data_IF_402156238554
#
_entry.id   IF_402156238554
#
_cell.length_a   1.000
_cell.length_b   1.000
_cell.length_c   1.000
_cell.angle_alpha   90.00
_cell.angle_beta   90.00
_cell.angle_gamma   90.00
#
_symmetry.space_group_name_H-M   'P 1'
#
loop_
_entity.id
_entity.type
_entity.pdbx_description
1 polymer ?
#
# COMPACT_ATOMS: atom_id res chain seq x y z
N UNK A 1 -1.04 21.40 6.22
CA UNK A 1 -1.31 20.00 6.64
C UNK A 1 -2.30 18.99 5.96
N UNK A 2 -2.34 18.89 4.58
CA UNK A 2 -2.86 18.24 4.09
C UNK A 2 -2.70 18.03 2.97
N UNK A 3 -1.19 17.19 3.03
CA UNK A 3 -0.01 16.87 2.20
C UNK A 3 0.92 15.60 2.79
N UNK A 4 0.79 14.46 3.34
CA UNK A 4 1.27 13.55 4.19
C UNK A 4 1.19 12.43 3.79
N UNK A 5 0.52 11.42 3.08
CA UNK A 5 0.02 10.31 3.39
C UNK A 5 -0.58 9.63 1.52
N UNK A 6 -0.62 10.31 0.23
CA UNK A 6 -0.26 9.96 -0.92
C UNK A 6 0.43 8.68 -1.17
N UNK A 7 1.38 8.19 -0.81
CA UNK A 7 2.07 7.65 -1.19
C UNK A 7 2.64 6.39 -1.24
N UNK A 8 1.54 5.66 -0.44
CA UNK A 8 1.69 4.31 -0.67
C UNK A 8 0.87 3.46 -1.52
N UNK A 9 -0.39 4.49 -1.62
CA UNK A 9 -1.28 3.24 -2.77
C UNK A 9 -0.87 3.54 -4.10
N UNK A 10 -0.40 4.60 -4.99
CA UNK A 10 0.09 4.70 -6.30
C UNK A 10 1.60 4.35 -6.50
N UNK A 11 2.20 3.38 -5.85
CA UNK A 11 3.94 3.81 -5.94
C UNK A 11 4.15 2.13 -6.36
N UNK A 12 2.99 1.01 -6.35
CA UNK A 12 3.67 -0.41 -6.34
C UNK A 12 2.31 -0.84 -7.34
N UNK A 13 2.42 -0.57 -8.14
CA UNK A 13 1.96 -0.94 -9.60
C UNK A 13 2.60 0.07 -10.24
N UNK A 14 3.79 -0.84 -10.96
CA UNK A 14 4.19 -1.34 -12.50
C UNK A 14 5.29 -2.48 -11.77
N UNK A 15 5.77 -3.21 -12.85
CA UNK A 15 5.33 -4.43 -13.06
C UNK A 15 5.56 -5.90 -13.06
N UNK A 16 7.00 -5.93 -11.80
CA UNK A 16 7.33 -7.30 -11.69
C UNK A 16 9.18 -7.89 -11.77
N UNK A 17 9.40 -9.32 -11.73
CA UNK A 17 10.27 -9.75 -12.48
C UNK A 17 11.00 -11.73 -12.14
N UNK A 18 10.91 -12.40 -13.31
CA UNK A 18 11.03 -13.38 -13.21
C UNK A 18 11.37 -14.35 -12.50
N UNK A 19 10.96 -15.80 -11.91
CA UNK A 19 11.61 -16.86 -10.83
C UNK A 19 13.11 -17.12 -10.94
N UNK A 20 13.91 -16.82 -10.08
CA UNK A 20 14.97 -17.55 -9.79
C UNK A 20 14.73 -18.64 -8.78
N UNK A 21 14.96 -19.99 -9.53
CA UNK A 21 14.90 -21.14 -8.70
C UNK A 21 16.50 -21.85 -8.46
N UNK A 22 16.41 -21.52 -7.43
CA UNK A 22 18.31 -22.03 -6.89
C UNK A 22 18.01 -22.10 -5.49
N UNK A 23 18.79 -23.41 -5.55
CA UNK A 23 18.62 -24.22 -4.15
C UNK A 23 20.37 -23.86 -2.95
N UNK A 24 19.98 -23.12 -2.25
CA UNK A 24 20.93 -22.47 -1.12
C UNK A 24 22.35 -23.50 -0.99
N UNK A 25 23.23 -22.40 -1.42
CA UNK A 25 24.64 -23.20 -1.83
C UNK A 25 25.30 -22.59 0.08
N UNK A 26 26.29 -23.83 0.21
CA UNK A 26 26.64 -23.89 1.68
C UNK A 26 27.55 -22.70 2.23
N UNK A 27 26.91 -21.85 3.24
CA UNK A 27 27.47 -21.07 3.53
C UNK A 27 29.56 -21.06 4.39
N UNK A 28 29.61 -20.04 2.88
CA UNK A 28 30.87 -20.23 4.09
C UNK A 28 31.35 -18.98 3.75
N UNK A 29 31.64 -17.95 4.97
CA UNK A 29 31.43 -16.25 4.61
C UNK A 29 33.27 -15.65 4.03
N UNK A 30 32.89 -15.22 2.78
CA UNK A 30 33.52 -14.50 1.98
C UNK A 30 33.33 -13.39 1.59
N UNK A 31 33.98 -12.29 2.54
CA UNK A 31 33.39 -10.71 2.47
C UNK A 31 34.27 -10.34 0.66
N UNK A 32 35.17 -10.57 0.63
CA UNK A 32 36.11 -10.46 -0.43
C UNK A 32 34.87 -10.32 -1.47
N UNK A 33 34.59 -11.69 -1.86
CA UNK A 33 33.62 -12.14 -2.93
C UNK A 33 32.21 -11.46 -2.89
N UNK A 34 31.47 -11.12 -1.54
CA UNK A 34 30.55 -10.33 -1.60
C UNK A 34 30.74 -8.89 -1.77
N UNK A 35 31.85 -8.12 -1.05
CA UNK A 35 32.33 -7.09 -1.82
C UNK A 35 32.15 -6.93 -3.22
N UNK A 36 32.36 -7.43 -4.15
CA UNK A 36 32.67 -7.65 -4.96
C UNK A 36 31.57 -7.29 -6.14
N UNK A 37 30.99 -8.59 -5.34
CA UNK A 37 29.20 -8.86 -6.23
C UNK A 37 28.61 -7.54 -5.96
N UNK A 38 28.69 -6.71 -4.34
CA UNK A 38 28.09 -5.44 -4.29
C UNK A 38 28.45 -4.57 -5.45
N UNK A 39 29.95 -4.40 -5.73
CA UNK A 39 29.99 -3.73 -6.50
C UNK A 39 29.62 -3.85 -8.01
N UNK A 40 29.62 -4.75 -8.20
CA UNK A 40 28.78 -5.32 -9.84
C UNK A 40 27.81 -4.90 -9.63
N UNK A 41 26.83 -5.26 -8.65
CA UNK A 41 25.20 -4.56 -8.50
C UNK A 41 25.07 -3.46 -8.87
N UNK A 42 26.37 -2.48 -7.83
CA UNK A 42 26.28 -1.36 -7.69
C UNK A 42 26.20 -0.62 -9.28
N UNK A 43 27.02 -0.98 -10.14
CA UNK A 43 27.57 -0.65 -11.44
C UNK A 43 26.53 -1.11 -12.34
N UNK A 44 25.69 -2.11 -12.16
CA UNK A 44 24.35 -2.82 -12.95
C UNK A 44 23.64 -1.46 -12.38
N UNK A 45 23.30 -1.09 -11.31
CA UNK A 45 22.48 -0.33 -10.94
C UNK A 45 22.38 1.20 -11.75
N UNK A 46 23.37 2.01 -11.72
CA UNK A 46 24.17 2.71 -11.94
C UNK A 46 23.52 3.35 -13.51
N UNK A 47 23.74 1.80 -14.31
CA UNK A 47 23.55 1.87 -15.81
C UNK A 47 21.68 1.78 -15.66
N UNK A 48 21.24 0.97 -15.00
CA UNK A 48 19.39 1.30 -15.36
C UNK A 48 18.85 2.54 -14.97
N UNK A 49 19.11 3.20 -14.02
CA UNK A 49 18.69 4.56 -13.13
C UNK A 49 19.42 5.69 -14.21
N UNK A 50 20.91 5.51 -15.00
CA UNK A 50 21.23 6.42 -16.54
C UNK A 50 19.89 6.28 -17.41
N UNK A 51 19.29 4.82 -17.56
CA UNK A 51 18.54 4.94 -18.84
C UNK A 51 16.95 5.45 -18.32
N UNK A 52 16.81 5.34 -17.05
CA UNK A 52 15.81 5.69 -16.68
C UNK A 52 16.08 7.47 -16.43
N UNK A 53 16.78 8.30 -16.39
CA UNK A 53 16.94 9.47 -16.13
C UNK A 53 16.91 9.84 -17.57
N UNK A 54 17.51 9.29 -18.17
CA UNK A 54 17.79 9.94 -19.91
C UNK A 54 16.81 9.45 -20.97
N UNK A 55 15.34 8.28 -20.27
CA UNK A 55 14.74 7.59 -20.78
C UNK A 55 13.01 8.33 -21.16
N UNK A 56 12.25 7.89 -22.11
CA UNK A 56 10.99 8.90 -22.51
C UNK A 56 9.69 7.97 -21.58
N UNK A 57 9.37 8.20 -20.23
CA UNK A 57 8.35 7.13 -19.99
C UNK A 57 7.19 7.87 -19.79
N UNK A 58 6.20 7.58 -20.88
CA UNK A 58 4.92 7.80 -21.22
C UNK A 58 3.80 6.89 -20.10
N UNK A 59 3.93 5.93 -20.71
CA UNK A 59 2.83 4.54 -20.26
C UNK A 59 3.39 3.31 -19.76
N UNK A 60 3.13 2.54 -18.80
CA UNK A 60 3.64 1.75 -18.23
C UNK A 60 4.53 0.55 -18.71
N UNK A 61 4.14 0.47 -20.05
CA UNK A 61 5.27 -0.48 -21.05
C UNK A 61 6.48 -0.07 -21.11
N UNK A 62 6.54 1.44 -21.05
CA UNK A 62 8.09 2.07 -21.26
C UNK A 62 8.71 1.87 -20.11
N UNK A 63 8.46 1.07 -18.81
CA UNK A 63 9.08 0.28 -17.72
C UNK A 63 9.50 -0.94 -17.96
N UNK A 64 9.01 -1.37 -18.77
CA UNK A 64 9.38 -3.03 -19.27
C UNK A 64 10.85 -2.58 -19.98
N UNK A 65 11.52 -2.10 -20.60
CA UNK A 65 13.30 -1.53 -20.29
C UNK A 65 13.76 -1.81 -19.45
N UNK A 66 13.71 -1.44 -18.37
CA UNK A 66 14.20 -0.96 -17.15
C UNK A 66 14.38 -2.18 -16.39
N UNK A 67 15.85 -3.21 -16.34
CA UNK A 67 16.03 -4.51 -15.81
C UNK A 67 16.81 -4.57 -14.73
N UNK A 68 16.07 -4.57 -13.26
CA UNK A 68 16.64 -4.53 -11.94
C UNK A 68 17.26 -5.87 -11.83
N UNK A 69 17.06 -6.77 -12.55
CA UNK A 69 17.34 -8.59 -11.91
C UNK A 69 18.80 -8.82 -11.84
N UNK A 70 19.58 -8.12 -12.54
CA UNK A 70 21.04 -8.63 -12.54
C UNK A 70 21.33 -7.67 -11.36
N UNK A 71 21.82 -6.71 -10.99
CA UNK A 71 21.28 -5.75 -9.56
C UNK A 71 20.76 -6.88 -8.47
N UNK A 72 19.37 -7.42 -8.45
CA UNK A 72 18.87 -7.63 -7.22
C UNK A 72 20.33 -9.55 -7.17
N UNK A 73 20.28 -10.01 -8.24
CA UNK A 73 20.88 -11.12 -8.18
C UNK A 73 22.17 -11.08 -7.56
N UNK A 74 22.76 -9.97 -8.22
CA UNK A 74 24.49 -9.52 -7.69
C UNK A 74 24.28 -9.26 -6.08
N UNK A 75 23.10 -8.36 -5.61
CA UNK A 75 23.20 -8.31 -4.35
C UNK A 75 21.97 -9.22 -3.55
N UNK A 76 22.01 -10.69 -3.95
CA UNK A 76 21.36 -11.66 -3.64
C UNK A 76 22.27 -12.44 -2.85
N UNK A 77 23.00 -12.87 -3.99
CA UNK A 77 25.06 -13.57 -4.35
C UNK A 77 25.47 -12.92 -3.12
N UNK A 78 25.95 -11.53 -3.08
CA UNK A 78 26.72 -11.13 -2.18
C UNK A 78 26.18 -11.23 -0.39
N UNK A 79 24.82 -10.95 -0.43
CA UNK A 79 24.21 -11.64 0.77
C UNK A 79 25.02 -12.98 1.50
N UNK A 80 24.43 -13.74 0.22
CA UNK A 80 24.65 -15.16 0.54
C UNK A 80 26.47 -15.71 1.01
N UNK A 81 27.04 -14.81 0.02
CA UNK A 81 28.80 -14.77 0.52
C UNK A 81 29.38 -14.05 1.48
N UNK A 82 28.20 -12.92 2.17
CA UNK A 82 28.48 -12.63 3.40
C UNK A 82 27.18 -11.80 3.83
N UNK A 83 26.22 -12.60 5.00
CA UNK A 83 25.23 -11.99 5.89
C UNK A 83 25.67 -11.00 6.56
N UNK A 84 26.59 -10.12 6.56
CA UNK A 84 26.91 -9.06 7.35
C UNK A 84 27.01 -7.90 6.20
N UNK A 85 27.01 -8.01 4.98
CA UNK A 85 26.94 -7.27 3.82
C UNK A 85 26.06 -6.04 3.68
N UNK A 86 25.85 -4.82 4.54
CA UNK A 86 24.77 -3.66 4.88
C UNK A 86 24.31 -3.47 3.29
N UNK A 87 25.77 -3.35 2.41
CA UNK A 87 24.68 -2.86 1.38
C UNK A 87 24.34 -3.53 0.04
N UNK A 88 24.67 -4.54 0.50
CA UNK A 88 23.91 -5.62 -0.14
C UNK A 88 22.56 -5.65 0.06
N UNK A 89 22.35 -5.60 1.57
CA UNK A 89 20.86 -5.90 2.23
C UNK A 89 20.25 -4.82 1.44
N UNK A 90 20.95 -2.79 1.93
CA UNK A 90 20.04 -2.07 0.51
C UNK A 90 19.72 -2.48 -0.61
N UNK A 91 20.63 -3.23 -1.10
CA UNK A 91 20.44 -3.15 -2.59
C UNK A 91 19.77 -4.14 -2.88
N UNK A 92 19.77 -4.92 -2.42
CA UNK A 92 18.47 -5.80 -2.41
C UNK A 92 17.33 -6.13 -2.05
N UNK A 93 17.05 -5.10 -0.80
CA UNK A 93 15.54 -5.17 -0.46
C UNK A 93 15.31 -3.83 -2.22
N UNK A 94 15.61 -2.71 -1.94
CA UNK A 94 15.21 -1.75 -3.19
C UNK A 94 15.40 -2.50 -4.33
N UNK A 95 15.96 -3.43 -4.96
CA UNK A 95 16.36 -3.76 -5.86
C UNK A 95 15.07 -5.14 -6.08
N UNK A 96 14.64 -5.64 -5.11
CA UNK A 96 13.44 -6.43 -5.10
C UNK A 96 11.87 -5.81 -5.31
N UNK A 97 11.97 -4.72 -4.91
CA UNK A 97 10.85 -3.32 -5.40
C UNK A 97 10.80 -3.22 -6.88
N UNK A 98 11.91 -3.12 -7.06
CA UNK A 98 12.09 -2.65 -8.72
C UNK A 98 11.77 -3.80 -9.04
N UNK A 99 12.89 -5.17 -8.80
CA UNK A 99 12.51 -6.37 -9.56
C UNK A 99 11.05 -6.90 -9.15
N UNK A 100 10.06 -6.14 -8.23
CA UNK A 100 8.87 -5.70 -8.97
C UNK A 100 8.57 -4.69 -9.93
N UNK A 101 9.37 -4.62 -10.90
CA UNK A 101 8.65 -4.30 -13.12
C UNK A 101 8.96 -4.68 -14.10
N UNK A 102 9.21 -5.95 -14.38
CA UNK A 102 8.81 -6.81 -15.53
C UNK A 102 8.72 -8.51 -15.16
N UNK A 103 7.04 -8.75 -13.97
CA UNK A 103 6.98 -10.31 -13.96
C UNK A 103 6.00 -10.51 -14.19
N UNK A 104 6.17 -11.57 -14.71
CA UNK A 104 4.93 -12.39 -15.92
C UNK A 104 3.57 -12.64 -15.33
N UNK A 105 3.29 -12.55 -14.00
CA UNK A 105 1.85 -12.90 -13.30
C UNK A 105 1.27 -11.59 -13.01
N UNK A 106 2.74 -10.49 -12.33
CA UNK A 106 2.52 -9.29 -11.76
C UNK A 106 2.00 -7.84 -13.10
N UNK A 107 3.38 -8.23 -14.49
CA UNK A 107 3.38 -7.56 -15.54
C UNK A 107 1.37 -8.17 -16.45
N UNK A 108 0.85 -9.18 -16.24
CA UNK A 108 -0.01 -9.30 -17.21
C UNK A 108 -1.64 -8.93 -16.19
N UNK A 109 -1.82 -8.82 -15.02
CA UNK A 109 -2.89 -8.39 -14.23
C UNK A 109 -2.53 -7.00 -14.74
N UNK A 110 -1.60 -6.37 -14.38
CA UNK A 110 -1.61 -4.54 -14.39
C UNK A 110 -2.10 -4.72 -16.16
N UNK A 111 -1.08 -4.70 -17.02
CA UNK A 111 -1.13 -4.56 -18.06
C UNK A 111 -2.58 -4.71 -18.22
N UNK A 112 -3.55 -5.93 -18.18
CA UNK A 112 -5.00 -5.83 -18.34
C UNK A 112 -5.61 -4.84 -18.02
N UNK A 113 -5.54 -4.53 -16.36
CA UNK A 113 -6.24 -3.53 -15.85
C UNK A 113 -6.37 -1.84 -16.23
N UNK A 114 -4.59 -1.91 -17.21
CA UNK A 114 -4.29 -0.81 -17.85
C UNK A 114 -4.96 -0.15 -19.20
N UNK A 115 -5.22 -1.93 -19.89
CA UNK A 115 -5.38 -1.56 -21.05
C UNK A 115 -7.22 -1.55 -20.39
N UNK A 116 -7.64 -1.42 -20.20
CA UNK A 116 -9.03 -1.23 -19.86
C UNK A 116 -9.15 0.50 -19.29
N UNK A 117 -8.20 0.95 -19.15
CA UNK A 117 -7.70 2.88 -18.61
C UNK A 117 -7.60 3.61 -19.76
N UNK A 118 -7.64 3.04 -21.20
CA UNK A 118 -7.57 3.95 -22.49
C UNK A 118 -8.66 4.64 -22.62
N UNK A 119 -8.88 5.92 -22.13
CA UNK A 119 -10.00 6.46 -22.64
C UNK A 119 -10.53 7.55 -21.27
N UNK A 120 -11.14 8.17 -21.56
CA UNK A 120 -11.89 9.22 -20.71
C UNK A 120 -12.16 8.84 -19.52
N UNK A 121 -12.86 7.37 -19.59
CA UNK A 121 -13.21 6.46 -18.41
C UNK A 121 -11.92 5.81 -18.14
N UNK A 122 -10.72 6.88 -17.26
CA UNK A 122 -9.62 6.21 -16.24
C UNK A 122 -9.88 5.81 -15.00
N UNK A 123 -9.81 4.05 -14.92
CA UNK A 123 -10.38 3.54 -13.90
C UNK A 123 -8.80 4.03 -12.74
N UNK A 124 -7.67 4.63 -13.18
CA UNK A 124 -7.03 4.80 -12.47
C UNK A 124 -6.36 6.45 -13.03
N UNK A 125 -6.47 7.45 -12.05
CA UNK A 125 -6.03 8.57 -12.74
C UNK A 125 -4.37 8.62 -13.18
N UNK A 126 -4.76 9.82 -14.11
CA UNK A 126 -3.30 9.97 -14.95
C UNK A 126 -1.83 9.41 -14.03
N UNK A 127 -0.84 8.81 -14.42
CA UNK A 127 0.07 8.41 -13.87
C UNK A 127 1.38 9.72 -13.92
N UNK A 128 2.13 10.56 -12.57
CA UNK A 128 2.84 11.41 -12.24
C UNK A 128 3.76 11.79 -13.45
N UNK A 129 3.69 12.56 -13.86
CA UNK A 129 4.21 13.37 -15.00
C UNK A 129 6.14 13.41 -14.90
N UNK A 130 6.33 12.82 -13.81
CA UNK A 130 7.73 12.80 -13.22
C UNK A 130 7.80 11.37 -12.13
N UNK A 131 8.33 10.67 -12.91
CA UNK A 131 8.59 9.21 -12.52
C UNK A 131 9.78 9.03 -11.64
N UNK A 132 10.56 10.39 -10.99
CA UNK A 132 11.98 10.10 -10.47
C UNK A 132 11.96 10.42 -9.08
N UNK A 133 12.66 10.61 -8.45
CA UNK A 133 12.96 10.77 -7.17
C UNK A 133 12.15 11.74 -6.58
N UNK A 134 11.01 12.21 -5.23
CA UNK A 134 10.30 12.94 -4.64
C UNK A 134 10.95 14.71 -5.12
N UNK A 135 10.36 15.66 -5.91
CA UNK A 135 11.23 17.20 -5.85
C UNK A 135 10.42 17.84 -5.48
N UNK A 136 9.36 17.87 -4.68
CA UNK A 136 8.16 18.67 -4.70
C UNK A 136 6.97 17.91 -3.73
N UNK A 137 6.14 19.06 -2.91
CA UNK A 137 5.63 18.92 -1.73
C UNK A 137 3.91 18.96 -2.76
N UNK A 138 3.51 19.26 -3.94
CA UNK A 138 2.68 19.12 -4.63
C UNK A 138 2.14 17.82 -4.97
N UNK A 139 3.07 17.08 -4.94
CA UNK A 139 3.04 15.18 -5.10
C UNK A 139 2.13 14.48 -4.72
N UNK A 140 1.76 15.05 -3.00
CA UNK A 140 1.58 14.74 -2.00
C UNK A 140 0.57 14.77 -1.81
N UNK A 141 -1.06 14.56 -1.73
CA UNK A 141 -2.11 15.15 -1.26
C UNK A 141 -2.90 13.68 -0.21
N UNK A 142 -3.90 13.64 -0.34
CA UNK A 142 -5.16 12.40 -0.68
C UNK A 142 -6.08 12.44 -1.39
N UNK A 143 -6.84 11.12 -1.80
CA UNK A 143 -8.19 11.42 -2.55
C UNK A 143 -8.65 10.52 -2.14
N UNK A 144 -9.87 11.02 -1.12
CA UNK A 144 -10.63 9.66 -0.80
C UNK A 144 -11.95 9.83 -1.27
N UNK A 145 -11.95 11.14 -1.91
CA UNK A 145 -13.13 11.27 -2.90
C UNK A 145 -13.00 10.40 -4.16
N UNK A 146 -12.00 9.97 -4.95
CA UNK A 146 -11.22 9.52 -6.09
C UNK A 146 -11.49 7.81 -5.79
N UNK A 147 -10.99 7.58 -4.66
CA UNK A 147 -11.33 5.64 -3.95
C UNK A 147 -12.44 5.36 -3.99
N UNK A 148 -13.41 6.51 -3.72
CA UNK A 148 -15.28 6.19 -3.36
C UNK A 148 -15.36 6.34 -5.36
N UNK A 149 -15.18 6.85 -5.70
CA UNK A 149 -15.49 6.88 -7.16
C UNK A 149 -15.09 5.42 -7.85
N UNK A 150 -14.18 5.23 -7.49
CA UNK A 150 -13.10 4.47 -8.30
C UNK A 150 -13.87 2.89 -8.20
N UNK A 151 -14.29 2.52 -6.81
CA UNK A 151 -15.13 1.32 -6.47
C UNK A 151 -16.49 1.40 -7.55
N UNK A 152 -17.09 2.66 -7.91
CA UNK A 152 -18.42 2.63 -8.59
C UNK A 152 -17.75 2.47 -9.91
N UNK A 153 -16.49 2.58 -10.23
CA UNK A 153 -15.66 2.57 -11.74
C UNK A 153 -15.76 1.22 -12.43
N UNK A 154 -15.51 0.32 -10.85
CA UNK A 154 -15.41 -0.95 -11.08
C UNK A 154 -16.30 -1.60 -11.79
N UNK A 155 -17.93 -1.10 -11.37
CA UNK A 155 -19.28 -1.52 -11.78
C UNK A 155 -19.04 -1.02 -13.35
N UNK A 156 -18.75 -0.01 -14.10
CA UNK A 156 -18.27 0.47 -14.75
C UNK A 156 -18.06 -0.07 -15.70
N UNK A 157 -16.19 -0.97 -15.41
CA UNK A 157 -15.72 -1.82 -15.95
C UNK A 157 -15.74 -3.19 -16.11
N UNK A 158 -16.73 -3.92 -15.54
CA UNK A 158 -17.73 -5.21 -15.51
C UNK A 158 -18.18 -5.04 -16.73
N UNK A 159 -18.84 -4.84 -17.67
CA UNK A 159 -19.10 -4.27 -18.71
C UNK A 159 -18.24 -4.86 -20.11
N UNK A 160 -16.50 -5.14 -19.50
CA UNK A 160 -15.51 -5.30 -20.64
C UNK A 160 -14.96 -6.50 -20.13
N UNK A 161 -15.43 -7.27 -19.19
CA UNK A 161 -14.95 -8.55 -18.47
C UNK A 161 -13.59 -8.57 -18.21
N UNK A 162 -13.15 -7.69 -17.21
CA UNK A 162 -11.73 -7.77 -16.68
C UNK A 162 -11.06 -8.42 -16.35
N UNK A 163 -10.00 -8.85 -15.59
CA UNK A 163 -9.37 -10.08 -14.48
C UNK A 163 -10.51 -10.09 -13.19
N UNK A 164 -10.13 -11.51 -13.10
CA UNK A 164 -11.41 -11.34 -11.22
C UNK A 164 -10.56 -11.14 -10.22
N UNK A 165 -11.04 -10.78 -9.11
CA UNK A 165 -10.84 -9.94 -8.19
C UNK A 165 -10.20 -10.68 -7.38
N UNK A 166 -10.36 -12.53 -7.48
CA UNK A 166 -9.75 -13.45 -6.93
C UNK A 166 -8.37 -13.64 -7.49
N UNK A 167 -8.28 -13.72 -9.20
CA UNK A 167 -6.92 -13.48 -9.73
C UNK A 167 -6.02 -12.48 -9.12
N UNK A 168 -6.64 -11.49 -8.89
CA UNK A 168 -5.74 -10.38 -8.42
C UNK A 168 -5.32 -11.01 -6.84
N UNK A 169 -6.18 -11.39 -6.32
CA UNK A 169 -6.03 -11.79 -4.67
C UNK A 169 -4.27 -12.97 -4.72
N UNK A 170 -4.90 -13.61 -5.57
CA UNK A 170 -3.90 -14.82 -5.93
C UNK A 170 -2.94 -14.26 -5.77
N UNK A 171 -2.61 -13.42 -7.35
CA UNK A 171 -1.31 -12.57 -7.69
C UNK A 171 -0.49 -12.07 -6.73
N UNK A 172 -1.29 -11.18 -5.53
CA UNK A 172 -0.95 -10.32 -4.77
C UNK A 172 -0.62 -11.78 -3.30
N UNK A 173 -0.87 -12.57 -2.93
CA UNK A 173 -0.37 -13.56 -2.06
C UNK A 173 0.78 -14.08 -2.76
N UNK A 174 0.50 -14.66 -4.01
CA UNK A 174 1.88 -15.74 -3.79
C UNK A 174 2.96 -15.23 -4.82
N UNK A 175 2.49 -13.68 -5.37
CA UNK A 175 4.02 -13.42 -5.99
C UNK A 175 4.28 -12.05 -5.09
N UNK A 176 3.47 -10.96 -5.08
CA UNK A 176 4.00 -9.50 -4.84
C UNK A 176 4.25 -9.67 -3.12
N UNK A 177 2.87 -9.88 -2.07
CA UNK A 177 3.41 -10.36 -0.86
C UNK A 177 4.56 -10.95 -0.38
N UNK A 178 4.83 -11.40 -0.71
CA UNK A 178 7.00 -12.34 -0.55
C UNK A 178 7.81 -11.24 -1.18
N UNK A 179 7.91 -10.76 -2.00
CA UNK A 179 8.50 -9.60 -2.23
C UNK A 179 8.58 -8.55 -0.99
N UNK A 180 7.60 -7.90 -1.11
CA UNK A 180 7.64 -7.06 0.30
C UNK A 180 8.10 -7.74 1.58
N UNK A 181 7.79 -8.80 1.86
CA UNK A 181 8.37 -9.04 2.95
C UNK A 181 9.94 -9.15 2.91
N UNK A 182 10.26 -9.69 1.93
CA UNK A 182 12.04 -9.78 1.70
C UNK A 182 12.75 -8.60 1.86
N UNK A 183 12.17 -7.48 0.96
CA UNK A 183 12.63 -5.73 1.45
C UNK A 183 12.65 -5.46 2.44
N UNK A 184 10.84 -5.49 3.14
CA UNK A 184 10.96 -5.23 4.61
C UNK A 184 12.65 -6.40 5.73
N UNK A 185 12.66 -7.36 6.00
CA UNK A 185 13.85 -8.42 6.08
C UNK A 185 14.88 -7.68 5.76
N UNK A 186 15.66 -7.09 4.61
CA UNK A 186 16.45 -6.54 4.61
C UNK A 186 16.71 -5.36 4.86
N UNK A 187 15.82 -4.62 5.00
CA UNK A 187 15.44 -3.30 5.40
C UNK A 187 15.96 -3.15 6.90
N UNK A 188 14.77 -4.02 7.38
CA UNK A 188 15.57 -4.24 9.30
C UNK A 188 16.59 -4.63 9.63
N UNK A 189 17.54 -5.38 8.99
CA UNK A 189 18.97 -5.36 9.17
C UNK A 189 19.59 -4.20 9.15
N UNK A 190 19.67 -3.50 8.37
CA UNK A 190 20.88 -1.89 8.41
C UNK A 190 19.95 -0.61 9.12
N UNK A 191 18.40 -0.36 9.59
CA UNK A 191 18.45 0.11 9.71
C UNK A 191 18.56 0.79 11.40
N UNK A 192 19.00 -0.16 12.26
CA UNK A 192 19.55 0.38 13.35
C UNK A 192 20.94 0.32 13.42
N UNK A 193 21.55 0.86 12.35
CA UNK A 193 23.54 0.69 11.85
C UNK A 193 23.37 2.11 11.82
N UNK A 194 23.09 3.11 12.96
CA UNK A 194 23.23 5.19 12.90
C UNK A 194 24.64 5.49 11.90
N UNK A 195 25.74 4.37 11.39
CA UNK A 195 26.90 5.12 10.92
C UNK A 195 26.93 4.47 9.24
N UNK A 196 26.17 3.76 9.34
CA UNK A 196 25.80 3.19 7.61
C UNK A 196 25.08 3.91 7.18
N UNK A 197 25.77 4.32 5.34
CA UNK A 197 24.94 5.46 4.72
C UNK A 197 25.22 4.50 3.19
N UNK A 198 24.49 4.28 2.48
CA UNK A 198 24.40 4.06 1.06
C UNK A 198 24.49 5.01 0.12
N UNK A 199 25.57 5.37 -0.63
CA UNK A 199 26.08 6.15 -1.46
C UNK A 199 25.07 6.07 -2.66
N UNK A 200 24.40 7.20 -3.24
CA UNK A 200 23.82 7.61 -4.52
C UNK A 200 24.39 8.60 -5.91
N UNK A 201 25.20 7.86 -6.31
CA UNK A 201 26.28 8.58 -7.22
C UNK A 201 25.34 9.85 -8.11
N UNK A 202 26.32 10.51 -8.62
CA UNK A 202 25.46 11.00 -9.87
C UNK A 202 24.63 10.70 -11.19
N UNK A 203 25.47 9.53 -11.57
CA UNK A 203 24.67 8.72 -12.58
C UNK A 203 23.43 7.71 -11.92
N UNK A 204 23.24 7.43 -10.96
CA UNK A 204 22.12 7.19 -10.46
C UNK A 204 21.17 8.29 -10.06
N UNK A 205 21.62 9.56 -9.59
CA UNK A 205 20.93 10.58 -10.12
C UNK A 205 20.09 11.20 -11.26
N UNK A 206 20.54 10.98 -12.40
CA UNK A 206 20.68 11.34 -13.95
C UNK A 206 21.68 12.23 -14.55
N UNK A 207 22.73 12.48 -13.97
CA UNK A 207 23.07 13.57 -14.49
C UNK A 207 25.06 13.07 -13.41
N UNK A 208 25.82 12.56 -13.86
CA UNK A 208 27.19 11.79 -13.89
C UNK A 208 28.17 12.98 -13.21
N UNK A 209 28.03 14.21 -13.50
CA UNK A 209 28.53 15.53 -12.95
C UNK A 209 27.87 15.72 -11.68
N UNK A 210 26.93 15.79 -10.98
CA UNK A 210 25.94 15.86 -9.61
C UNK A 210 26.97 15.28 -8.48
N UNK A 211 27.11 15.79 -7.42
CA UNK A 211 28.14 15.08 -6.04
C UNK A 211 26.89 13.89 -6.40
N UNK A 212 27.77 12.68 -5.39
CA UNK A 212 27.49 11.90 -5.01
C UNK A 212 26.41 12.07 -3.57
N UNK A 213 25.01 12.24 -3.06
CA UNK A 213 24.08 12.14 -1.92
C UNK A 213 23.72 10.39 -1.35
N UNK A 214 23.58 10.73 -0.01
CA UNK A 214 24.02 9.44 0.63
C UNK A 214 22.46 9.16 1.35
N UNK A 215 21.89 7.81 0.80
CA UNK A 215 20.65 7.55 2.32
C UNK A 215 21.38 7.06 3.36
N UNK A 216 20.35 7.76 4.27
CA UNK A 216 21.28 7.29 5.83
C UNK A 216 19.50 6.25 6.48
N UNK A 217 20.19 6.13 7.63
CA UNK A 217 19.02 5.15 8.24
C UNK A 217 17.75 5.86 8.57
N UNK A 218 17.57 7.13 8.13
CA UNK A 218 16.27 7.34 8.13
C UNK A 218 15.67 7.46 7.09
N UNK A 219 16.25 7.41 5.59
CA UNK A 219 15.69 6.60 4.02
C UNK A 219 15.25 5.56 4.57
N UNK A 220 16.00 4.65 5.16
CA UNK A 220 15.98 2.90 5.07
C UNK A 220 14.44 2.66 6.10
N UNK A 221 14.32 3.70 7.40
CA UNK A 221 12.98 3.50 8.28
C UNK A 221 12.16 3.95 7.43
N UNK A 222 12.10 4.96 6.43
CA UNK A 222 11.36 5.32 6.14
C UNK A 222 10.63 4.78 4.79
N UNK A 223 11.51 4.14 3.76
CA UNK A 223 11.21 3.10 2.74
C UNK A 223 10.76 1.83 2.85
N UNK A 224 10.82 1.23 4.43
CA UNK A 224 10.50 -0.18 5.11
C UNK A 224 9.26 0.67 5.65
N UNK A 225 8.89 1.52 6.40
CA UNK A 225 7.81 2.21 6.76
C UNK A 225 6.25 1.99 5.83
N UNK A 226 6.80 2.67 4.46
CA UNK A 226 6.22 2.63 3.06
C UNK A 226 5.80 1.47 3.06
N UNK A 227 6.78 0.62 2.66
CA UNK A 227 6.67 -1.22 2.43
C UNK A 227 5.49 -2.03 3.59
N UNK A 228 5.55 -1.49 4.98
CA UNK A 228 4.80 -2.32 5.93
C UNK A 228 3.17 -1.45 5.81
N UNK A 229 3.36 -0.61 5.38
CA UNK A 229 1.89 0.38 4.79
C UNK A 229 1.50 -0.43 3.93
N UNK A 230 2.01 -0.62 3.17
CA UNK A 230 1.22 -1.16 1.51
C UNK A 230 1.06 -2.76 1.85
N UNK A 231 2.15 -3.47 2.48
CA UNK A 231 2.10 -4.58 3.36
C UNK A 231 0.52 -4.86 4.15
N UNK A 232 0.30 -3.97 4.70
CA UNK A 232 -0.74 -3.57 5.51
C UNK A 232 -2.29 -3.67 4.70
N UNK A 233 -2.10 -2.95 3.67
CA UNK A 233 -3.34 -2.53 2.67
C UNK A 233 -3.63 -4.08 1.95
N UNK A 234 -2.21 -4.85 0.80
CA UNK A 234 -2.46 -5.41 0.67
C UNK A 234 -2.91 -7.23 1.39
N UNK A 235 -2.57 -7.28 2.65
CA UNK A 235 -2.77 -8.30 3.78
C UNK A 235 -4.62 -7.91 4.40
N UNK A 236 -4.86 -6.51 4.15
CA UNK A 236 -6.15 -6.21 4.37
C UNK A 236 -7.35 -6.58 2.95
N UNK A 237 -6.39 -6.75 1.94
CA UNK A 237 -7.55 -6.86 1.02
C UNK A 237 -7.16 -7.97 0.66
N UNK A 238 -7.00 -9.25 1.91
CA UNK A 238 -6.93 -10.92 1.50
C UNK A 238 -7.97 -11.19 2.76
N UNK A 239 -8.37 -10.51 3.64
CA UNK A 239 -9.11 -10.65 4.31
C UNK A 239 -10.50 -11.10 4.31
N UNK A 240 -10.91 -10.73 3.14
CA UNK A 240 -12.05 -10.93 2.27
C UNK A 240 -11.54 -11.86 1.30
N UNK A 241 -12.38 -12.49 1.19
CA UNK A 241 -12.20 -13.38 -0.69
C UNK A 241 -13.44 -12.90 -1.57
N UNK A 242 -13.16 -12.56 -2.46
CA UNK A 242 -14.09 -11.84 -3.74
C UNK A 242 -14.57 -12.67 -4.64
N UNK A 243 -14.84 -14.00 -5.04
CA UNK A 243 -14.53 -15.04 -5.81
C UNK A 243 -16.12 -14.85 -6.92
N UNK A 244 -15.74 -14.23 -7.84
CA UNK A 244 -16.88 -14.25 -8.97
C UNK A 244 -16.73 -14.97 -9.93
N UNK A 245 -17.65 -15.64 -10.51
CA UNK A 245 -17.17 -16.60 -11.68
C UNK A 245 -17.13 -15.47 -12.83
N UNK A 246 -17.79 -14.91 -13.08
CA UNK A 246 -17.54 -13.80 -14.46
C UNK A 246 -18.63 -12.73 -13.51
N UNK A 247 -18.22 -10.78 -14.57
CA UNK A 247 -18.78 -10.28 -14.00
C UNK A 247 -20.20 -9.82 -14.77
N UNK A 248 -20.92 -10.88 -15.11
CA UNK A 248 -22.40 -11.18 -15.79
C UNK A 248 -23.31 -10.12 -14.92
N UNK A 249 -24.44 -9.90 -14.68
CA UNK A 249 -25.62 -9.40 -13.87
C UNK A 249 -25.60 -10.51 -12.52
N UNK A 250 -26.01 -11.82 -13.79
CA UNK A 250 -26.20 -12.92 -12.89
C UNK A 250 -25.30 -13.20 -11.83
N UNK A 251 -24.24 -13.86 -12.41
CA UNK A 251 -22.82 -13.62 -11.23
C UNK A 251 -23.27 -12.91 -10.26
N UNK A 252 -23.01 -11.16 -10.92
CA UNK A 252 -23.35 -10.15 -9.35
C UNK A 252 -24.67 -10.16 -8.47
N UNK A 253 -25.97 -10.52 -9.10
CA UNK A 253 -26.58 -10.79 -8.32
C UNK A 253 -26.64 -12.16 -7.63
N UNK A 254 -26.03 -13.32 -8.05
CA UNK A 254 -25.73 -14.35 -7.13
C UNK A 254 -24.62 -13.65 -5.52
N UNK A 255 -23.56 -13.17 -6.19
CA UNK A 255 -22.63 -12.80 -5.19
C UNK A 255 -22.78 -11.88 -4.17
N UNK A 256 -23.64 -10.96 -4.63
CA UNK A 256 -23.72 -10.07 -3.60
C UNK A 256 -24.74 -10.15 -3.20
N UNK A 257 -25.43 -11.41 -2.76
CA UNK A 257 -26.71 -11.64 -2.24
C UNK A 257 -26.40 -11.69 -0.56
N UNK A 258 -26.87 -11.05 0.31
CA UNK A 258 -26.28 -10.70 1.66
C UNK A 258 -26.18 -12.55 2.46
N UNK A 259 -26.47 -13.82 1.97
CA UNK A 259 -25.90 -14.64 2.57
C UNK A 259 -25.04 -15.67 2.00
N UNK A 260 -24.59 -14.99 0.92
CA UNK A 260 -23.80 -15.53 -0.47
C UNK A 260 -21.96 -15.34 0.51
N UNK A 261 -21.81 -16.61 0.63
CA UNK A 261 -20.20 -17.09 1.36
C UNK A 261 -19.07 -17.07 0.14
N UNK A 262 -19.64 -16.57 -1.06
CA UNK A 262 -17.89 -16.49 -2.28
C UNK A 262 -18.08 -15.34 -2.51
N UNK A 263 -18.30 -14.09 -2.36
CA UNK A 263 -18.01 -12.59 -2.44
C UNK A 263 -18.30 -11.88 -1.28
N UNK A 264 -17.30 -11.26 -0.42
CA UNK A 264 -17.27 -10.42 0.98
C UNK A 264 -17.59 -11.12 1.57
N UNK A 265 -17.01 -12.14 1.85
CA UNK A 265 -16.83 -13.56 2.98
C UNK A 265 -15.87 -13.69 3.38
N UNK A 266 -15.29 -14.03 4.74
CA UNK A 266 -13.77 -14.14 4.94
C UNK A 266 -13.35 -15.30 4.56
N UNK A 267 -12.26 -14.71 4.54
CA UNK A 267 -11.16 -16.33 3.84
C UNK A 267 -10.94 -16.67 5.16
N UNK A 268 -10.31 -18.23 4.33
CA UNK A 268 -10.10 -19.31 5.11
C UNK A 268 -8.90 -18.75 6.21
N UNK A 269 -7.97 -17.88 5.97
CA UNK A 269 -6.86 -17.70 6.20
C UNK A 269 -7.34 -15.82 6.80
N UNK A 270 -8.53 -15.51 6.28
CA UNK A 270 -8.54 -13.79 6.71
C UNK A 270 -8.68 -13.31 8.02
N UNK A 271 -8.71 -13.79 8.57
CA UNK A 271 -8.14 -14.01 10.38
C UNK A 271 -6.34 -14.04 10.78
N UNK A 272 -5.92 -14.47 10.16
CA UNK A 272 -4.39 -14.38 9.85
C UNK A 272 -3.60 -12.96 9.23
N UNK A 273 -4.65 -12.80 8.03
CA UNK A 273 -4.49 -11.88 6.82
C UNK A 273 -4.84 -10.35 7.67
N UNK A 274 -6.01 -10.04 8.50
CA UNK A 274 -6.43 -9.04 9.49
C UNK A 274 -5.08 -9.24 10.69
N UNK A 275 -4.80 -10.01 11.38
CA UNK A 275 -3.54 -10.03 11.86
C UNK A 275 -1.98 -9.44 11.47
N UNK A 276 -1.99 -10.01 10.29
CA UNK A 276 -0.63 -9.50 9.82
C UNK A 276 -1.06 -8.18 9.15
N UNK A 277 -1.96 -7.90 8.38
CA UNK A 277 -2.40 -6.52 8.29
C UNK A 277 -2.37 -4.95 9.43
N UNK A 278 -2.76 -5.42 10.89
CA UNK A 278 -2.77 -4.79 12.00
C UNK A 278 -1.34 -4.46 12.19
N UNK A 279 -0.51 -5.98 12.13
CA UNK A 279 0.99 -5.71 12.67
C UNK A 279 1.68 -4.80 11.49
N UNK A 280 1.90 -4.65 10.52
CA UNK A 280 2.40 -4.17 9.67
C UNK A 280 2.09 -2.75 9.81
N UNK A 281 0.55 -2.31 10.13
CA UNK A 281 0.24 -1.03 10.18
C UNK A 281 0.78 -0.41 11.54
N UNK A 282 0.88 -1.20 12.58
CA UNK A 282 2.08 -0.70 13.71
C UNK A 282 3.40 -0.51 13.47
N UNK A 283 3.81 -1.19 12.76
CA UNK A 283 5.10 -1.04 12.27
C UNK A 283 5.25 0.08 11.36
N UNK A 284 4.64 -0.03 10.49
CA UNK A 284 4.84 1.25 9.90
C UNK A 284 4.55 2.90 10.78
N UNK A 285 4.07 2.84 11.15
CA UNK A 285 4.06 4.12 12.33
C UNK A 285 4.69 4.01 13.53
N UNK A 286 5.39 2.99 13.64
CA UNK A 286 6.84 2.58 14.69
C UNK A 286 7.83 3.28 13.70
N UNK A 287 8.08 2.49 12.81
CA UNK A 287 9.38 2.98 11.75
C UNK A 287 9.41 4.58 11.29
N UNK A 288 7.69 5.18 10.86
CA UNK A 288 7.86 6.60 10.74
C UNK A 288 8.36 7.15 12.03
N UNK A 289 7.66 7.24 13.08
CA UNK A 289 8.09 7.72 14.88
C UNK A 289 9.96 7.41 14.79
N UNK A 290 10.38 6.35 14.31
CA UNK A 290 11.73 6.11 14.60
C UNK A 290 12.61 6.81 12.91
N UNK A 291 12.13 7.04 12.58
CA UNK A 291 12.46 7.82 11.05
C UNK A 291 12.65 8.91 11.29
N UNK A 292 11.71 9.79 11.52
CA UNK A 292 11.56 11.39 12.03
C UNK A 292 12.75 11.65 13.04
N UNK A 293 12.96 10.45 13.73
CA UNK A 293 13.86 10.88 15.40
C UNK A 293 15.36 10.65 14.55
N UNK A 294 15.42 9.79 13.51
CA UNK A 294 16.49 9.65 12.59
C UNK A 294 17.12 10.86 11.87
N UNK A 295 15.92 11.23 11.02
CA UNK A 295 16.19 12.70 10.44
C UNK A 295 16.55 13.63 11.52
N UNK A 296 15.72 13.75 12.63
CA UNK A 296 16.29 14.83 13.57
C UNK A 296 17.79 14.90 14.17
N UNK A 297 18.51 14.07 14.27
CA UNK A 297 19.25 13.41 15.21
C UNK A 297 20.94 12.98 14.54
N UNK A 298 20.26 12.62 13.19
CA UNK A 298 21.40 12.00 12.05
C UNK A 298 21.58 12.67 10.74
N UNK A 299 20.66 12.36 9.79
CA UNK A 299 20.81 12.55 8.77
C UNK A 299 20.52 13.95 8.25
N UNK A 300 18.93 14.90 8.53
CA UNK A 300 18.47 15.99 8.39
C UNK A 300 19.47 17.44 8.08
N UNK A 301 20.57 17.50 8.85
CA UNK A 301 21.48 17.93 8.88
C UNK A 301 22.45 18.45 8.45
N UNK A 302 22.84 17.66 7.59
CA UNK A 302 24.04 17.26 6.57
C UNK A 302 23.52 17.36 5.32
N UNK A 303 24.95 17.90 4.73
CA UNK A 303 24.89 18.72 3.25
C UNK A 303 24.72 17.13 2.47
N UNK A 304 24.71 15.89 2.07
CA UNK A 304 25.10 14.89 1.86
C UNK A 304 23.81 13.86 2.02
N UNK A 305 22.92 14.41 3.08
CA UNK A 305 21.46 13.93 3.13
C UNK A 305 20.03 14.00 1.80
N UNK A 306 19.56 12.62 1.82
CA UNK A 306 18.26 13.18 0.47
C UNK A 306 17.59 13.83 1.10
N UNK A 307 16.89 13.64 2.46
CA UNK A 307 16.14 14.52 3.14
C UNK A 307 16.54 14.92 4.06
N UNK A 308 16.05 16.65 4.12
CA UNK A 308 17.04 18.14 4.64
C UNK A 308 15.73 18.15 5.79
N UNK A 309 16.38 18.94 7.04
CA UNK A 309 15.59 19.60 7.84
C UNK A 309 16.02 21.06 7.64
N UNK A 310 15.13 22.33 7.23
CA UNK A 310 15.54 23.82 7.51
C UNK A 310 14.81 24.31 6.04
N UNK A 311 15.38 25.47 6.18
CA UNK A 311 15.07 26.31 4.81
C UNK A 311 14.85 25.67 3.51
N UNK A 312 15.70 24.93 3.33
CA UNK A 312 15.85 24.11 1.59
C UNK A 312 14.94 22.76 1.96
N UNK A 313 14.40 22.67 2.71
CA UNK A 313 13.60 21.08 2.93
C UNK A 313 12.41 21.22 4.37
N UNK A 314 12.24 19.80 4.86
CA UNK A 314 11.65 20.04 6.44
C UNK A 314 11.16 20.92 7.14
N UNK A 315 10.22 21.39 7.84
CA UNK A 315 10.09 22.11 8.86
C UNK A 315 9.90 21.13 10.29
N UNK A 316 10.74 21.50 11.56
CA UNK A 316 10.69 21.47 12.36
C UNK A 316 8.92 21.07 12.95
N UNK A 317 8.35 22.17 12.32
CA UNK A 317 6.88 21.80 12.95
C UNK A 317 5.89 20.95 12.16
N UNK A 318 6.30 20.62 10.57
CA UNK A 318 5.79 19.51 10.08
C UNK A 318 5.64 18.31 10.67
N UNK A 319 7.40 17.86 11.09
CA UNK A 319 7.93 16.92 11.77
C UNK A 319 7.15 16.85 13.00
N UNK A 320 6.70 17.41 13.90
CA UNK A 320 6.19 17.89 15.15
C UNK A 320 4.54 17.25 15.16
N UNK A 321 4.21 17.88 14.14
CA UNK A 321 3.07 17.65 13.68
C UNK A 321 2.80 16.34 13.42
N UNK A 322 3.73 15.67 12.11
CA UNK A 322 3.46 14.25 11.65
C UNK A 322 3.54 13.82 13.12
N UNK A 323 4.30 13.34 14.17
CA UNK A 323 4.72 12.52 15.22
C UNK A 323 3.57 12.45 15.92
N UNK A 324 2.91 13.89 16.54
CA UNK A 324 1.09 13.96 16.62
C UNK A 324 0.48 13.51 16.08
N UNK A 325 0.37 13.01 14.69
CA UNK A 325 -1.01 12.30 14.51
C UNK A 325 -0.17 11.24 14.22
N UNK A 326 0.68 10.41 13.78
CA UNK A 326 1.17 8.99 14.28
C UNK A 326 1.03 8.36 15.63
N UNK A 327 1.20 9.25 16.69
CA UNK A 327 1.28 8.92 18.20
C UNK A 327 -0.38 8.90 17.88
N UNK A 328 -1.31 9.82 17.49
CA UNK A 328 -2.85 9.46 17.71
C UNK A 328 -3.10 8.12 17.12
N UNK A 329 -2.61 8.40 15.78
CA UNK A 329 -3.19 6.55 15.09
C UNK A 329 -2.85 5.18 16.08
N UNK A 330 -1.24 5.53 16.33
CA UNK A 330 -0.96 4.64 17.27
C UNK A 330 -1.90 4.08 18.43
N UNK A 331 -2.14 5.44 19.09
CA UNK A 331 -3.33 5.45 20.23
C UNK A 331 -4.72 4.53 19.65
N UNK A 332 -4.89 4.54 18.85
CA UNK A 332 -6.15 4.36 17.82
C UNK A 332 -6.46 3.00 17.50
N UNK A 333 -4.64 2.39 17.00
CA UNK A 333 -4.89 1.11 16.98
C UNK A 333 -4.81 0.32 18.29
N UNK A 334 -4.78 0.47 19.03
CA UNK A 334 -4.60 0.51 20.81
C UNK A 334 -5.68 0.28 21.77
N UNK A 335 -6.27 1.50 21.68
CA UNK A 335 -7.64 2.55 22.12
C UNK A 335 -8.95 2.98 21.67
N UNK A 336 -9.62 3.09 22.02
CA UNK A 336 -10.67 4.04 21.32
C UNK A 336 -10.11 5.46 21.73
N UNK A 337 -10.44 6.78 20.73
CA UNK A 337 -10.13 7.69 20.20
C UNK A 337 -11.38 8.62 20.72
N UNK A 338 -11.99 9.69 20.78
CA UNK A 338 -12.74 10.34 20.79
C UNK A 338 -12.45 11.14 19.24
N UNK A 339 -13.54 11.38 17.94
CA UNK A 339 -13.29 12.00 17.05
C UNK A 339 -14.89 13.24 16.75
N UNK A 340 -14.43 14.47 16.97
CA UNK A 340 -15.24 15.52 17.02
C UNK A 340 -16.03 15.36 15.84
N UNK A 341 -17.05 15.42 15.54
CA UNK A 341 -17.99 15.26 13.90
C UNK A 341 -18.63 16.77 13.85
N UNK A 342 -18.75 17.79 13.26
CA UNK A 342 -19.29 18.29 13.13
C UNK A 342 -20.36 18.49 12.00
N UNK A 343 -21.71 18.72 11.40
CA UNK A 343 -22.83 19.06 10.75
C UNK A 343 -22.56 17.72 10.25
N UNK A 344 -23.46 16.60 11.68
CA UNK A 344 -24.09 15.25 11.06
C UNK A 344 -25.49 15.30 10.99
N UNK A 345 -25.80 14.44 10.05
CA UNK A 345 -27.40 14.12 10.29
C UNK A 345 -27.90 15.45 9.70
N UNK A 346 -29.27 15.48 9.50
CA UNK A 346 -29.73 16.53 8.74
C UNK A 346 -30.30 17.72 9.72
N UNK A 347 -29.82 17.65 10.96
CA UNK A 347 -30.09 18.71 11.64
C UNK A 347 -29.00 19.13 11.87
N UNK A 348 -27.25 19.20 11.41
CA UNK A 348 -26.25 19.70 11.29
C UNK A 348 -25.46 19.76 13.19
N UNK A 349 -26.37 18.45 13.91
CA UNK A 349 -25.96 18.63 15.40
C UNK A 349 -24.38 18.12 15.47
N UNK A 350 -23.44 18.50 16.38
CA UNK A 350 -22.21 17.88 16.36
C UNK A 350 -22.55 16.66 17.21
N UNK A 351 -21.31 15.79 16.63
CA UNK A 351 -21.60 14.44 17.51
C UNK A 351 -20.09 14.36 17.91
N UNK A 352 -19.47 13.80 19.08
CA UNK A 352 -18.70 13.10 19.63
C UNK A 352 -18.93 11.29 19.03
N UNK A 353 -17.96 10.74 18.29
CA UNK A 353 -17.63 9.45 18.02
C UNK A 353 -16.34 8.59 19.19
N UNK A 354 -16.63 8.04 19.53
CA UNK A 354 -15.44 6.63 19.46
C UNK A 354 -14.93 5.86 18.38
N UNK A 355 -13.24 6.07 18.32
CA UNK A 355 -12.84 5.22 16.78
C UNK A 355 -12.24 4.29 17.43
N UNK A 356 -11.56 3.14 17.35
CA UNK A 356 -10.92 2.11 17.90
C UNK A 356 -10.51 1.60 16.28
N UNK A 357 -10.05 1.92 15.33
CA UNK A 357 -8.99 1.54 14.22
C UNK A 357 -8.29 -0.16 14.34
N UNK A 358 -8.34 -0.98 15.91
CA UNK A 358 -7.32 -1.45 16.19
C UNK A 358 -8.50 -2.87 16.10
N UNK A 359 -9.67 -2.54 16.04
CA UNK A 359 -11.07 -3.83 16.31
C UNK A 359 -11.32 -3.89 15.36
N UNK A 360 -10.80 -3.01 14.05
CA UNK A 360 -11.24 -3.10 12.80
C UNK A 360 -10.51 -4.82 12.04
N UNK A 361 -9.73 -5.33 12.92
CA UNK A 361 -8.62 -5.80 12.86
C UNK A 361 -8.90 -7.28 13.44
N UNK A 362 -8.92 -6.80 14.84
CA UNK A 362 -9.34 -7.81 16.03
C UNK A 362 -10.57 -8.47 15.63
N UNK A 363 -11.20 -7.64 15.41
CA UNK A 363 -12.39 -8.64 15.34
C UNK A 363 -13.12 -8.98 13.50
N UNK A 364 -12.33 -9.55 12.55
CA UNK A 364 -12.18 -9.62 11.12
C UNK A 364 -13.99 -10.60 11.00
N UNK A 365 -15.31 -10.04 11.11
CA UNK A 365 -16.55 -11.07 10.82
C UNK A 365 -16.85 -11.51 9.37
N UNK A 366 -17.59 -13.36 9.74
CA UNK A 366 -17.65 -13.95 8.65
C UNK A 366 -18.11 -13.64 7.48
N UNK A 367 -19.15 -12.61 7.86
CA UNK A 367 -20.23 -11.97 6.90
C UNK A 367 -20.53 -10.85 6.61
N UNK A 368 -19.41 -9.68 6.84
CA UNK A 368 -19.97 -8.35 6.35
C UNK A 368 -21.25 -7.67 6.05
N UNK A 369 -21.56 -8.69 4.84
CA UNK A 369 -22.97 -8.37 4.62
C UNK A 369 -24.26 -8.34 5.61
N UNK A 370 -24.11 -9.80 6.12
CA UNK A 370 -25.33 -9.99 6.94
C UNK A 370 -24.63 -9.53 8.51
N UNK A 371 -23.67 -8.94 8.93
CA UNK A 371 -23.03 -8.44 10.11
C UNK A 371 -23.27 -6.79 10.21
N UNK A 372 -23.13 -6.50 9.13
CA UNK A 372 -23.04 -4.77 9.40
C UNK A 372 -24.69 -4.21 8.66
N UNK A 373 -25.08 -4.77 7.50
CA UNK A 373 -26.27 -4.13 6.67
C UNK A 373 -27.46 -4.64 7.73
N UNK A 374 -28.67 -3.79 7.32
CA UNK A 374 -29.81 -4.55 7.39
C UNK A 374 -30.05 -5.66 6.56
N UNK A 375 -31.04 -6.13 6.67
CA UNK A 375 -31.44 -7.45 5.48
C UNK A 375 -31.69 -7.04 4.20
N UNK A 376 -31.24 -7.36 3.55
CA UNK A 376 -32.02 -7.27 2.00
C UNK A 376 -31.87 -8.34 1.62
N UNK A 377 -32.52 -8.44 -0.14
CA UNK A 377 -32.07 -9.03 -1.04
C UNK A 377 -31.48 -8.37 -2.58
N UNK A 378 -30.63 -9.08 -3.58
CA UNK A 378 -30.62 -8.27 -4.66
C UNK A 378 -31.17 -9.15 -5.94
N UNK A 379 -31.91 -8.38 -6.67
CA UNK A 379 -32.27 -8.56 -8.06
C UNK A 379 -31.73 -7.91 -9.25
N UNK A 380 -32.01 -8.82 -10.28
CA UNK A 380 -31.61 -7.97 -11.64
C UNK A 380 -32.74 -6.83 -12.02
N UNK A 381 -32.21 -5.97 -12.10
CA UNK A 381 -33.11 -5.06 -12.75
C UNK A 381 -32.59 -4.31 -14.08
N UNK A 382 -33.71 -4.08 -15.44
CA UNK A 382 -33.21 -3.91 -16.88
C UNK A 382 -32.30 -5.08 -17.10
N UNK A 383 -31.22 -4.47 -18.33
CA UNK A 383 -30.58 -5.53 -19.12
C UNK A 383 -29.35 -6.09 -18.69
N UNK A 384 -29.00 -4.57 -17.51
CA UNK A 384 -27.28 -4.77 -16.74
C UNK A 384 -27.23 -4.50 -15.20
N UNK A 385 -28.60 -3.95 -14.57
CA UNK A 385 -28.79 -3.36 -13.79
C UNK A 385 -28.55 -4.26 -12.04
N UNK A 386 -28.22 -4.27 -11.13
CA UNK A 386 -29.11 -4.67 -9.67
C UNK A 386 -29.49 -4.05 -8.82
N UNK A 387 -30.43 -4.50 -8.29
CA UNK A 387 -31.35 -3.70 -7.40
C UNK A 387 -30.94 -3.96 -6.02
N UNK A 388 -30.68 -3.70 -5.06
CA UNK A 388 -30.77 -3.73 -3.87
C UNK A 388 -32.28 -3.64 -3.44
N UNK A 389 -32.85 -4.38 -2.20
CA UNK A 389 -34.03 -4.49 -1.78
C UNK A 389 -33.99 -4.92 -0.55
N UNK A 390 -33.56 -3.65 0.38
CA UNK A 390 -33.78 -3.78 1.57
C UNK A 390 -35.53 -4.27 2.17
N UNK A 391 -35.30 -5.11 3.14
CA UNK A 391 -36.70 -5.54 3.53
C UNK A 391 -37.49 -4.41 4.82
N UNK A 392 -36.67 -3.50 4.87
CA UNK A 392 -37.12 -2.59 5.90
C UNK A 392 -38.21 -1.43 5.36
N UNK A 393 -39.23 -1.65 5.66
CA UNK A 393 -40.11 -0.54 4.81
C UNK A 393 -40.57 0.73 5.71
N UNK A 394 -40.08 1.03 6.78
CA UNK A 394 -39.76 2.56 7.42
C UNK A 394 -38.46 2.63 8.17
N UNK A 395 -38.15 4.17 8.04
CA UNK A 395 -37.00 4.21 9.21
C UNK A 395 -36.70 3.38 10.34
N UNK A 396 -37.70 3.30 10.91
CA UNK A 396 -38.05 2.61 12.43
C UNK A 396 -37.40 1.21 12.00
N UNK A 397 -37.77 0.31 10.94
CA UNK A 397 -37.41 -0.94 10.80
C UNK A 397 -36.13 -0.94 10.10
N UNK A 398 -35.68 0.18 9.73
CA UNK A 398 -34.30 -0.41 9.06
C UNK A 398 -32.94 -0.22 10.65
N UNK A 399 -32.17 -1.31 10.63
CA UNK A 399 -31.60 -1.67 11.84
C UNK A 399 -30.42 -2.31 11.41
N UNK A 400 -29.58 -1.37 11.15
CA UNK A 400 -28.36 -1.82 11.15
C UNK A 400 -27.51 -3.25 12.43
N UNK A 401 -27.26 -4.92 12.14
CA UNK A 401 -27.55 -5.15 13.09
C UNK A 401 -26.83 -5.47 13.87
N UNK A 402 -25.24 -4.67 13.87
CA UNK A 402 -23.86 -4.04 14.80
C UNK A 402 -23.40 -2.74 13.99
N UNK A 403 -24.18 -2.07 15.12
CA UNK A 403 -23.50 -0.29 14.55
C UNK A 403 -22.36 0.01 14.83
N UNK A 404 -21.89 -0.39 15.86
CA UNK A 404 -20.53 -0.46 16.42
C UNK A 404 -19.35 -0.70 15.37
N UNK A 405 -19.78 -2.04 14.35
CA UNK A 405 -18.93 -2.22 12.95
C UNK A 405 -17.69 -3.16 13.63
N UNK A 406 -18.03 -4.17 14.50
CA UNK A 406 -17.13 -5.17 15.16
C UNK A 406 -15.84 -4.76 16.41
N UNK A 407 -16.92 -3.56 16.96
CA UNK A 407 -16.10 -2.57 17.61
C UNK A 407 -15.53 -1.49 17.21
N UNK A 408 -15.40 -1.12 15.65
CA UNK A 408 -14.66 0.13 15.03
C UNK A 408 -15.06 1.64 15.62
N UNK A 409 -16.11 1.31 15.92
CA UNK A 409 -17.55 2.19 16.53
C UNK A 409 -17.56 2.03 18.02
N UNK A 410 -17.02 1.70 19.09
CA UNK A 410 -17.51 1.63 20.32
C UNK A 410 -18.34 2.59 21.01
N UNK A 411 -19.28 1.88 21.22
CA UNK A 411 -20.44 2.53 21.77
C UNK A 411 -21.48 3.59 20.68
N UNK A 412 -21.73 2.89 19.66
CA UNK A 412 -21.91 3.34 18.76
C UNK A 412 -23.67 3.00 18.99
N UNK A 413 -24.39 3.55 18.59
CA UNK A 413 -25.82 3.38 18.50
C UNK A 413 -26.73 3.12 17.12
N UNK A 414 -27.34 2.38 17.14
CA UNK A 414 -28.58 2.25 15.52
C UNK A 414 -28.95 3.85 15.46
N UNK A 415 -29.61 4.31 16.04
CA UNK A 415 -29.82 5.94 15.63
C UNK A 415 -28.60 6.75 15.42
N UNK A 416 -27.74 6.83 15.73
CA UNK A 416 -26.10 7.55 15.46
C UNK A 416 -25.40 7.12 14.67
N UNK A 417 -25.81 5.87 13.76
CA UNK A 417 -24.82 5.10 13.07
C UNK A 417 -26.28 5.47 11.54
N UNK A 418 -27.82 5.41 11.87
CA UNK A 418 -28.69 6.15 10.77
C UNK A 418 -28.33 7.46 10.56
N UNK A 419 -28.01 8.39 11.97
CA UNK A 419 -27.49 9.65 11.28
C UNK A 419 -25.79 10.29 10.67
N UNK A 420 -25.32 9.28 11.21
CA UNK A 420 -24.45 9.22 10.31
C UNK A 420 -24.17 8.99 8.73
N UNK A 421 -24.48 8.10 8.71
CA UNK A 421 -25.48 7.63 7.09
C UNK A 421 -26.09 8.60 6.26
N UNK A 422 -26.98 9.40 6.90
CA UNK A 422 -27.59 10.38 6.36
C UNK A 422 -29.29 9.85 5.73
N UNK A 423 -29.62 8.90 6.80
CA UNK A 423 -30.19 8.03 6.68
C UNK A 423 -31.18 8.71 7.18
N UNK A 424 -32.48 9.47 6.38
CA UNK A 424 -33.41 10.45 7.28
C UNK A 424 -34.81 9.66 7.05
N UNK A 425 -35.63 9.84 7.73
CA UNK A 425 -37.11 9.79 8.26
C UNK A 425 -37.94 9.64 7.06
#
# INVERSE_FOLDING_TARGET
MKQLFYLSFLFLFMIGCQDVTDTPPVSTTDPAGSSLKSQQAYESLEIVFTQWADGNFQNASDFDALNFKTANALYKEAIQLNPDNMDAHVGAAITEILCTYADTAVNRVVKQWESFGNGDSQVFPHPIKNAGLLSSTSQMVVPVNEMAKNLLKIYTVAKVDPPLISDMQRIIRDAFLPRINYAIEQLAFIENVDTFKFRVSGKMQGDSKLAAVYLYPTEFMMTDALLQGVKSMLEGFLVYKFELSDYKQASLVAALQQNSTTFFYLASDGTTHSQNAKAAMNNMIDKMLSGITKLENISGRKSDAVIKIGNDGLQQTDLDTAKKYLNKMKTSMTSAITVHLDNVGSDETPMDIQVFLGKFFDNPVQNPKASFLPSYSVTASGTEDIKFDFTAQTFADFHFPDPTFGGLFPGMTDDNMKKLMRIDE
#
